data_IF_521907564082
#
_entry.id   IF_521907564082
#
_cell.length_a   1.000
_cell.length_b   1.000
_cell.length_c   1.000
_cell.angle_alpha   90.00
_cell.angle_beta   90.00
_cell.angle_gamma   90.00
#
_symmetry.space_group_name_H-M   'P 1'
#
loop_
_entity.id
_entity.type
_entity.pdbx_description
1 polymer ?
#
# COMPACT_ATOMS: atom_id res chain seq x y z
N UNK A 1 -7.05 -1.83 -77.82
CA UNK A 1 -8.11 -2.23 -76.40
C UNK A 1 -6.83 -1.92 -75.14
N UNK A 2 -7.26 -1.51 -74.68
CA UNK A 2 -6.67 -1.03 -73.38
C UNK A 2 -7.19 -1.72 -72.20
N UNK A 3 -6.50 -3.07 -71.52
CA UNK A 3 -6.74 -3.37 -70.24
C UNK A 3 -6.59 -2.87 -69.50
N UNK A 4 -7.10 -2.19 -68.57
CA UNK A 4 -7.07 -1.64 -66.90
C UNK A 4 -6.70 -2.34 -66.24
N UNK A 5 -5.64 -2.48 -65.29
CA UNK A 5 -5.42 -3.41 -64.13
C UNK A 5 -5.36 -2.75 -63.24
N UNK A 6 -7.24 -2.60 -62.08
CA UNK A 6 -7.39 -2.86 -60.72
C UNK A 6 -6.56 -3.05 -60.04
N UNK A 7 -5.58 -2.04 -59.23
CA UNK A 7 -4.33 -2.71 -58.19
C UNK A 7 -5.39 -2.15 -56.71
N UNK A 8 -6.03 -2.97 -56.15
CA UNK A 8 -6.97 -3.08 -54.72
C UNK A 8 -5.78 -3.09 -53.79
N UNK A 9 -5.71 -1.25 -53.33
CA UNK A 9 -4.95 -1.13 -52.07
C UNK A 9 -5.50 -1.69 -50.90
N UNK A 10 -5.47 -2.73 -50.44
CA UNK A 10 -5.80 -3.15 -49.10
C UNK A 10 -5.24 -2.09 -47.94
N UNK A 11 -5.65 -1.13 -47.36
CA UNK A 11 -5.29 -0.03 -46.14
C UNK A 11 -5.56 -0.92 -44.95
N UNK A 12 -4.54 -1.85 -44.60
CA UNK A 12 -4.59 -2.58 -43.11
C UNK A 12 -4.80 -2.09 -41.84
N UNK A 13 -5.81 -1.16 -41.37
CA UNK A 13 -5.77 -0.24 -40.28
C UNK A 13 -5.72 -0.84 -39.30
N UNK A 14 -4.63 -1.05 -38.67
CA UNK A 14 -3.57 -1.53 -37.54
C UNK A 14 -4.27 -0.48 -36.65
N UNK A 15 -5.48 -0.96 -35.78
CA UNK A 15 -5.93 0.02 -34.54
C UNK A 15 -5.07 -0.60 -33.34
N UNK A 16 -4.04 0.07 -33.12
CA UNK A 16 -3.35 -0.67 -32.22
C UNK A 16 -3.63 -0.27 -31.06
N UNK A 17 -4.62 -0.62 -29.95
CA UNK A 17 -5.45 -0.38 -28.77
C UNK A 17 -4.44 -0.70 -27.62
N UNK A 18 -3.88 0.94 -27.57
CA UNK A 18 -2.92 1.19 -26.53
C UNK A 18 -4.18 0.82 -25.21
N UNK A 19 -4.12 0.19 -24.49
CA UNK A 19 -4.34 -0.02 -23.59
C UNK A 19 -3.43 0.66 -22.28
N UNK A 20 -3.54 1.79 -22.14
CA UNK A 20 -3.27 2.91 -21.22
C UNK A 20 -3.53 2.35 -20.01
N UNK A 21 -2.62 1.60 -19.39
CA UNK A 21 -2.87 1.99 -18.02
C UNK A 21 -2.61 2.22 -17.09
N UNK A 22 -3.29 3.30 -17.08
CA UNK A 22 -3.41 4.78 -15.89
C UNK A 22 -2.95 4.05 -14.60
N UNK A 23 -1.91 4.43 -14.47
CA UNK A 23 -1.06 3.95 -13.03
C UNK A 23 -1.34 5.38 -12.41
N UNK A 24 -2.74 5.44 -11.43
CA UNK A 24 -2.93 6.02 -10.45
C UNK A 24 -1.64 6.43 -9.35
N UNK A 25 -1.55 7.76 -10.06
CA UNK A 25 -0.48 8.22 -8.81
C UNK A 25 -1.30 8.51 -8.16
N UNK A 26 -1.21 8.11 -6.53
CA UNK A 26 -1.77 8.49 -5.13
C UNK A 26 -0.88 10.02 -4.57
N UNK A 27 -1.12 11.23 -4.73
CA UNK A 27 -0.38 12.54 -3.95
C UNK A 27 0.24 11.95 -2.74
N UNK A 28 0.62 12.90 -2.32
CA UNK A 28 0.70 12.99 -0.83
C UNK A 28 -0.12 13.27 0.04
N UNK A 29 -0.97 13.69 -0.85
CA UNK A 29 -2.59 14.19 -0.40
C UNK A 29 -3.57 13.84 0.03
N UNK A 30 -3.31 12.58 -1.01
CA UNK A 30 -4.23 11.01 -0.72
C UNK A 30 -3.68 10.44 0.41
N UNK A 31 -2.56 10.14 0.29
CA UNK A 31 -1.62 8.91 1.53
C UNK A 31 -2.14 9.65 2.90
N UNK A 32 -1.81 11.48 3.47
CA UNK A 32 -1.94 12.33 4.17
C UNK A 32 -3.58 12.11 4.94
N UNK A 33 -4.64 11.68 3.53
CA UNK A 33 -5.93 11.83 4.17
C UNK A 33 -6.08 9.82 4.79
N UNK A 34 -5.45 9.54 4.47
CA UNK A 34 -5.83 7.85 4.60
C UNK A 34 -4.80 7.38 6.09
N UNK A 35 -3.76 7.32 6.26
CA UNK A 35 -3.19 7.22 7.25
C UNK A 35 -3.67 7.67 8.57
N UNK A 36 -3.14 7.45 9.97
CA UNK A 36 -3.63 7.48 10.96
C UNK A 36 -3.21 8.95 11.37
N UNK A 37 -4.29 9.74 11.79
CA UNK A 37 -4.01 10.86 12.64
C UNK A 37 -3.68 11.41 13.81
N UNK A 38 -3.45 12.15 14.53
CA UNK A 38 -2.86 12.46 15.85
C UNK A 38 -4.27 11.92 16.73
N UNK A 39 -5.10 12.49 16.32
CA UNK A 39 -7.12 12.40 16.90
C UNK A 39 -7.25 10.77 17.00
N UNK A 40 -6.82 9.97 16.48
CA UNK A 40 -6.75 8.69 16.45
C UNK A 40 -5.68 7.90 16.61
N UNK A 41 -4.76 8.40 17.50
CA UNK A 41 -3.78 7.70 18.49
C UNK A 41 -4.60 7.25 19.59
N UNK A 42 -4.43 6.03 20.41
CA UNK A 42 -5.41 5.42 21.44
C UNK A 42 -4.70 6.18 22.68
N UNK A 43 -5.51 6.17 23.70
CA UNK A 43 -5.13 7.02 24.50
C UNK A 43 -3.90 6.21 25.17
N UNK A 44 -2.87 6.57 25.80
CA UNK A 44 -1.47 5.66 26.46
C UNK A 44 -0.33 5.79 25.20
N UNK A 45 -0.89 6.00 23.79
CA UNK A 45 -0.03 5.90 22.92
C UNK A 45 0.14 7.33 22.36
N UNK A 46 1.60 7.02 21.56
CA UNK A 46 1.98 8.03 20.56
C UNK A 46 2.50 7.70 19.34
N UNK A 47 3.00 9.07 18.25
CA UNK A 47 3.69 8.54 17.01
C UNK A 47 4.37 8.14 17.59
N UNK A 48 5.29 6.60 17.09
CA UNK A 48 6.53 6.42 17.19
C UNK A 48 7.35 7.10 16.47
N UNK A 49 8.56 6.89 16.23
CA UNK A 49 9.94 6.93 15.96
C UNK A 49 10.78 5.70 14.94
N UNK A 50 11.29 6.32 13.71
CA UNK A 50 11.38 5.08 13.20
C UNK A 50 12.59 5.10 13.47
N UNK A 51 13.49 3.70 13.90
CA UNK A 51 14.86 3.57 14.23
C UNK A 51 15.74 4.12 13.63
N UNK A 52 16.93 4.49 14.26
CA UNK A 52 17.88 5.19 13.55
C UNK A 52 18.48 4.59 11.97
N UNK A 53 18.60 3.01 12.48
CA UNK A 53 19.34 2.64 11.00
C UNK A 53 18.36 2.23 9.80
N UNK A 54 16.67 2.82 10.34
CA UNK A 54 15.78 2.92 8.83
C UNK A 54 15.55 4.33 8.47
N UNK A 55 16.35 5.11 9.31
CA UNK A 55 15.96 6.48 8.78
C UNK A 55 16.54 6.87 7.63
N UNK A 56 18.01 6.83 7.63
CA UNK A 56 18.51 6.93 5.89
C UNK A 56 17.65 6.31 4.53
N UNK A 57 16.77 4.91 5.13
CA UNK A 57 15.91 4.11 4.40
C UNK A 57 14.22 4.80 3.60
N UNK A 58 14.10 5.93 4.14
CA UNK A 58 12.92 7.26 4.19
C UNK A 58 12.85 7.91 3.41
N UNK A 59 12.78 8.17 1.94
CA UNK A 59 12.11 9.28 1.39
C UNK A 59 11.20 10.66 2.53
N UNK A 60 11.33 11.49 1.87
CA UNK A 60 10.87 12.98 2.87
C UNK A 60 9.73 12.90 3.81
N UNK A 61 9.30 12.98 4.48
CA UNK A 61 8.21 12.86 5.78
C UNK A 61 8.08 11.54 5.97
N UNK A 62 8.08 11.42 7.20
CA UNK A 62 9.51 10.39 7.77
C UNK A 62 9.45 9.34 7.46
N UNK A 63 8.09 8.89 7.08
CA UNK A 63 7.92 7.49 6.60
C UNK A 63 7.45 6.48 5.33
N UNK A 64 8.05 7.48 4.62
CA UNK A 64 8.16 6.91 2.53
C UNK A 64 9.10 5.93 2.30
N UNK A 65 8.57 5.35 2.06
CA UNK A 65 9.97 4.67 1.83
C UNK A 65 10.85 4.84 0.57
N UNK A 66 11.99 4.84 0.01
CA UNK A 66 12.61 4.56 -1.22
C UNK A 66 12.37 3.25 -1.87
N UNK A 67 13.08 3.37 -3.20
CA UNK A 67 12.87 1.99 -3.86
C UNK A 67 14.08 1.17 -3.35
N UNK A 68 15.04 1.33 -2.59
CA UNK A 68 15.70 0.50 -2.08
C UNK A 68 15.01 0.13 -0.76
N UNK A 69 14.65 0.74 0.03
CA UNK A 69 13.59 0.23 1.07
C UNK A 69 12.84 -0.66 1.18
N UNK A 70 12.11 -0.24 -0.34
CA UNK A 70 10.98 -1.07 -0.72
C UNK A 70 11.63 -2.52 -1.18
N UNK A 71 12.34 -2.65 -2.03
CA UNK A 71 12.98 -3.78 -2.05
C UNK A 71 13.54 -4.65 -0.91
N UNK A 72 14.08 -3.92 0.24
CA UNK A 72 14.85 -5.15 0.98
C UNK A 72 12.90 -5.19 2.48
N UNK A 73 12.32 -4.46 1.89
CA UNK A 73 11.59 -4.42 3.43
C UNK A 73 10.10 -5.36 2.46
N UNK A 74 9.58 -5.04 1.85
CA UNK A 74 8.57 -5.75 0.74
C UNK A 74 8.55 -7.15 1.80
N UNK A 75 9.24 -8.29 1.08
CA UNK A 75 9.12 -9.76 2.12
C UNK A 75 8.94 -9.86 3.31
N UNK A 76 9.32 -8.40 4.15
CA UNK A 76 9.49 -8.52 5.90
C UNK A 76 7.98 -7.98 6.48
N UNK A 77 7.19 -7.53 5.33
CA UNK A 77 6.27 -6.76 5.68
C UNK A 77 5.43 -7.71 5.51
N UNK A 78 5.42 -8.89 4.82
CA UNK A 78 4.66 -9.83 4.60
C UNK A 78 5.27 -11.12 3.59
N UNK A 79 5.25 -12.21 3.85
CA UNK A 79 5.75 -13.47 2.93
C UNK A 79 5.46 -12.87 1.23
N UNK A 80 6.56 -13.68 1.23
CA UNK A 80 6.70 -13.47 -0.45
C UNK A 80 6.04 -12.09 -0.91
N UNK A 81 6.27 -10.98 -0.01
CA UNK A 81 6.42 -9.62 -1.11
C UNK A 81 6.84 -9.23 -2.30
N UNK A 82 6.70 -8.31 -3.03
CA UNK A 82 7.07 -8.90 -4.60
C UNK A 82 7.96 -7.30 -4.87
N UNK A 83 8.64 -6.82 -4.65
CA UNK A 83 9.28 -5.37 -4.78
C UNK A 83 8.97 -4.58 -5.95
N UNK A 84 8.89 -5.79 -7.35
CA UNK A 84 9.04 -5.05 -8.61
C UNK A 84 7.32 -4.77 -8.86
N UNK A 85 6.11 -5.14 -8.10
CA UNK A 85 4.93 -4.91 -7.66
C UNK A 85 4.37 -3.56 -7.15
N UNK A 86 4.82 -3.37 -6.23
CA UNK A 86 5.27 -2.09 -5.56
C UNK A 86 5.72 -1.06 -6.02
N UNK A 87 5.20 0.14 -5.81
CA UNK A 87 5.15 1.72 -6.58
C UNK A 87 6.15 2.50 -5.10
N UNK A 88 5.06 2.27 -4.13
CA UNK A 88 5.21 3.16 -3.07
C UNK A 88 4.98 2.11 -1.59
N UNK A 89 5.52 2.25 -0.55
CA UNK A 89 5.30 2.52 0.97
C UNK A 89 5.30 3.37 1.25
N UNK A 90 4.26 3.39 1.99
CA UNK A 90 4.28 4.37 3.56
C UNK A 90 3.92 3.41 4.77
N UNK A 91 4.77 4.04 5.99
CA UNK A 91 4.40 3.37 7.15
C UNK A 91 4.39 4.59 8.28
N UNK A 92 3.37 4.37 9.55
CA UNK A 92 3.21 5.35 10.33
C UNK A 92 3.26 4.04 11.59
N UNK A 93 4.26 4.51 12.75
CA UNK A 93 4.54 3.58 13.98
C UNK A 93 3.79 3.94 14.92
N UNK A 94 2.53 3.74 15.72
CA UNK A 94 2.28 4.50 16.87
C UNK A 94 2.45 3.48 18.50
N UNK A 95 3.55 3.91 18.98
CA UNK A 95 3.96 3.15 20.05
C UNK A 95 3.26 3.87 21.19
N UNK A 96 3.61 2.35 22.24
CA UNK A 96 2.92 2.49 23.74
C UNK A 96 3.93 3.67 24.49
N UNK A 97 3.36 5.03 25.00
CA UNK A 97 3.89 5.41 25.74
C UNK A 97 5.08 4.94 27.30
N UNK A 98 4.55 4.04 27.67
CA UNK A 98 5.25 3.13 28.79
C UNK A 98 6.13 2.11 28.39
N UNK A 99 6.00 1.88 27.07
CA UNK A 99 6.62 0.31 26.52
C UNK A 99 6.87 1.16 25.19
N UNK A 100 7.74 2.08 24.96
CA UNK A 100 8.22 2.66 23.53
C UNK A 100 8.97 1.74 22.81
N UNK A 101 9.37 0.41 22.98
CA UNK A 101 10.53 -0.54 22.50
C UNK A 101 9.56 -1.66 22.11
N UNK A 102 8.78 -1.60 22.44
CA UNK A 102 7.60 -3.55 23.19
C UNK A 102 6.72 -3.52 22.33
N UNK A 103 5.54 -2.36 22.48
CA UNK A 103 4.24 -2.65 22.05
C UNK A 103 3.66 -1.45 20.75
N UNK A 104 3.96 -2.23 19.57
CA UNK A 104 3.78 -0.90 18.30
C UNK A 104 2.73 -1.65 17.89
N UNK A 105 1.82 -0.12 17.06
CA UNK A 105 0.86 -0.13 16.36
C UNK A 105 1.37 -0.05 15.29
N UNK A 106 0.98 -0.62 13.90
CA UNK A 106 1.97 -0.52 12.54
C UNK A 106 1.16 -0.19 11.82
N UNK A 107 0.46 0.58 10.71
CA UNK A 107 0.09 0.74 9.69
C UNK A 107 0.87 0.58 8.76
N UNK A 108 0.91 -0.05 7.86
CA UNK A 108 1.50 0.30 5.99
C UNK A 108 0.27 0.26 5.21
N UNK A 109 1.02 1.91 4.46
CA UNK A 109 -0.12 1.94 3.25
C UNK A 109 0.89 1.55 1.96
N UNK A 110 0.81 0.43 1.41
CA UNK A 110 0.68 -0.20 -0.06
C UNK A 110 0.35 0.46 -1.24
N UNK A 111 0.91 1.15 -2.41
CA UNK A 111 0.12 1.13 -3.64
C UNK A 111 1.06 0.60 -4.65
N UNK A 112 0.71 -0.49 -5.21
CA UNK A 112 0.82 -1.15 -6.14
C UNK A 112 0.96 -0.50 -7.30
N UNK A 113 1.95 -1.09 -8.55
CA UNK A 113 1.80 -0.53 -9.69
C UNK A 113 0.58 -0.64 -10.58
N UNK A 114 0.05 -1.48 -10.54
CA UNK A 114 -1.56 -1.55 -10.88
C UNK A 114 -2.55 -2.55 -10.10
N UNK A 115 -3.72 -2.64 -10.35
CA UNK A 115 -4.62 -3.46 -10.00
C UNK A 115 -4.49 -4.99 -10.07
N UNK A 116 -3.56 -5.03 -11.00
CA UNK A 116 -3.76 -6.66 -11.69
C UNK A 116 -2.30 -7.06 -9.94
N UNK A 117 -1.08 -6.04 -10.02
CA UNK A 117 0.06 -6.15 -8.85
C UNK A 117 -0.98 -6.34 -7.73
N UNK A 118 -1.86 -5.55 -7.53
CA UNK A 118 -2.02 -5.22 -6.31
C UNK A 118 -3.40 -6.76 -5.79
N UNK A 119 -3.91 -6.92 -6.71
CA UNK A 119 -4.76 -8.59 -6.52
C UNK A 119 -3.77 -9.08 -6.47
N UNK A 120 -2.60 -9.85 -7.02
CA UNK A 120 -1.72 -10.99 -6.90
C UNK A 120 -0.52 -10.24 -5.60
N UNK A 121 -0.63 -9.37 -5.05
CA UNK A 121 0.22 -9.03 -3.82
C UNK A 121 -0.68 -9.42 -2.50
N UNK A 122 -1.82 -8.90 -3.35
CA UNK A 122 -3.39 -9.00 -1.69
C UNK A 122 -3.40 -10.66 -1.53
N UNK A 123 -3.82 -11.07 -2.17
CA UNK A 123 -3.98 -13.02 -2.13
C UNK A 123 -2.83 -13.38 -0.99
N UNK A 124 -1.53 -12.92 -1.56
CA UNK A 124 -0.30 -13.30 -0.44
C UNK A 124 -0.76 -12.58 1.18
N UNK A 125 -0.48 -11.26 1.04
CA UNK A 125 -1.07 -10.48 2.58
C UNK A 125 -2.10 -10.85 3.02
N UNK A 126 -3.33 -11.03 2.30
CA UNK A 126 -4.66 -11.76 3.08
C UNK A 126 -4.33 -13.58 3.35
N UNK A 127 -3.56 -13.98 3.02
CA UNK A 127 -3.17 -15.46 3.20
C UNK A 127 -2.42 -15.10 4.72
N UNK A 128 -1.41 -14.68 4.50
CA UNK A 128 -0.79 -13.80 5.79
C UNK A 128 -1.61 -13.53 6.87
N UNK A 129 -2.33 -12.46 6.90
CA UNK A 129 -3.58 -11.83 7.60
C UNK A 129 -4.42 -13.24 8.17
N UNK A 130 -4.55 -13.84 7.44
CA UNK A 130 -5.60 -14.85 7.84
C UNK A 130 -4.88 -15.91 9.04
N UNK A 131 -4.04 -16.00 9.13
CA UNK A 131 -3.03 -16.68 9.86
C UNK A 131 -2.64 -16.01 11.23
N UNK A 132 -3.10 -14.68 11.15
CA UNK A 132 -2.45 -13.37 12.31
C UNK A 132 -3.86 -12.59 12.29
N UNK A 133 -4.93 -13.52 12.21
CA UNK A 133 -6.44 -12.69 12.15
C UNK A 133 -6.81 -12.15 13.63
N UNK A 134 -6.10 -12.22 14.82
CA UNK A 134 -6.21 -11.57 16.04
C UNK A 134 -4.86 -10.44 16.14
N UNK A 135 -4.43 -10.15 14.95
CA UNK A 135 -3.68 -8.91 15.62
C UNK A 135 -3.33 -8.07 14.24
N UNK A 136 -4.25 -8.56 13.17
CA UNK A 136 -4.03 -7.86 11.61
C UNK A 136 -5.29 -7.79 10.97
N UNK A 137 -5.28 -6.41 10.17
CA UNK A 137 -6.34 -5.86 9.23
C UNK A 137 -5.72 -5.58 7.97
N UNK A 138 -6.40 -6.02 7.26
CA UNK A 138 -6.03 -5.64 5.77
C UNK A 138 -7.73 -4.54 5.31
N UNK A 139 -7.28 -3.68 4.67
CA UNK A 139 -8.04 -2.86 3.73
C UNK A 139 -7.32 -2.49 1.73
N UNK A 140 -8.05 -2.54 0.99
CA UNK A 140 -8.15 -2.62 -0.30
C UNK A 140 -8.94 -1.84 -0.98
N UNK A 141 -8.34 -0.91 -1.90
CA UNK A 141 -9.30 -0.15 -3.03
C UNK A 141 -8.30 -0.03 -4.40
N UNK A 142 -8.91 -0.58 -5.17
CA UNK A 142 -7.92 -0.84 -6.40
C UNK A 142 -6.49 -0.81 -6.35
N UNK A 143 -5.43 -0.20 -7.03
CA UNK A 143 -4.41 -0.75 -6.30
C UNK A 143 -3.51 0.18 -4.99
N UNK A 144 -4.30 0.66 -4.08
CA UNK A 144 -3.92 0.68 -2.72
C UNK A 144 -4.21 -0.33 -1.80
N UNK A 145 -3.57 -0.67 -0.64
CA UNK A 145 -4.19 -1.41 0.15
C UNK A 145 -3.09 -0.68 1.78
N UNK A 146 -4.14 -0.70 2.61
CA UNK A 146 -4.11 -0.57 4.16
C UNK A 146 -3.57 -1.68 4.91
N UNK A 147 -2.24 -1.89 5.51
CA UNK A 147 -2.16 -3.14 6.08
C UNK A 147 -1.67 -2.85 7.78
N UNK A 148 -2.71 -3.12 8.22
CA UNK A 148 -2.55 -2.47 10.10
C UNK A 148 -2.34 -4.09 11.18
N UNK A 149 -1.43 -3.82 11.79
CA UNK A 149 -0.83 -5.16 12.80
C UNK A 149 -0.68 -4.48 14.00
N UNK A 150 -0.90 -5.22 15.09
CA UNK A 150 -0.34 -5.03 16.63
C UNK A 150 0.62 -6.04 16.87
N UNK A 151 1.73 -5.50 17.88
CA UNK A 151 2.63 -6.45 18.44
C UNK A 151 1.89 -7.43 19.23
N UNK A 152 1.48 -7.02 20.15
CA UNK A 152 0.15 -7.04 21.22
C UNK A 152 -0.87 -7.46 20.69
N UNK A 153 -1.82 -8.53 21.08
CA UNK A 153 -3.02 -8.73 20.63
C UNK A 153 -4.32 -8.03 21.39
N UNK A 154 -3.78 -7.70 22.76
CA UNK A 154 -4.56 -7.04 23.60
C UNK A 154 -5.12 -5.53 22.81
N UNK A 155 -4.00 -5.03 22.04
CA UNK A 155 -4.36 -3.49 21.27
C UNK A 155 -5.17 -3.90 19.86
N UNK A 156 -5.65 -5.14 19.49
CA UNK A 156 -6.74 -5.28 18.64
C UNK A 156 -7.68 -4.40 18.13
N UNK A 157 -8.57 -3.97 19.08
CA UNK A 157 -9.52 -3.93 19.14
C UNK A 157 -9.15 -1.68 18.61
N UNK A 158 -8.09 -1.74 18.98
CA UNK A 158 -7.40 -0.39 18.15
C UNK A 158 -7.61 0.08 16.82
N UNK A 159 -6.93 -0.87 16.21
CA UNK A 159 -6.73 -1.18 15.35
C UNK A 159 -7.99 -2.06 14.12
N UNK A 160 -8.71 -2.50 14.92
CA UNK A 160 -10.57 -2.59 14.63
C UNK A 160 -11.00 -0.72 14.03
N UNK A 161 -10.68 -0.15 15.16
CA UNK A 161 -11.56 1.41 15.27
C UNK A 161 -10.77 2.06 14.12
N UNK A 162 -9.32 2.13 13.78
CA UNK A 162 -8.38 2.37 13.01
C UNK A 162 -9.37 2.07 11.73
N UNK A 163 -9.39 1.20 11.18
CA UNK A 163 -9.74 0.32 9.92
C UNK A 163 -11.05 0.53 9.60
N UNK A 164 -12.24 0.76 10.18
CA UNK A 164 -13.06 1.23 10.31
C UNK A 164 -13.21 2.91 9.75
N UNK A 165 -12.66 3.48 10.36
CA UNK A 165 -12.51 4.93 9.76
C UNK A 165 -11.46 5.17 8.73
N UNK A 166 -10.39 4.41 8.68
CA UNK A 166 -9.77 4.18 7.23
C UNK A 166 -10.63 4.41 6.01
N UNK A 167 -11.48 2.92 5.99
CA UNK A 167 -12.58 2.70 5.48
C UNK A 167 -13.34 3.37 4.72
N UNK A 168 -13.83 4.04 5.53
CA UNK A 168 -14.87 5.36 5.49
C UNK A 168 -13.77 5.96 4.28
N UNK A 169 -12.98 6.71 4.79
CA UNK A 169 -11.71 7.84 3.77
C UNK A 169 -11.30 7.23 2.75
N UNK A 170 -10.96 5.96 2.28
CA UNK A 170 -11.04 5.23 1.44
C UNK A 170 -12.00 4.94 0.18
N UNK A 171 -13.26 4.77 0.83
CA UNK A 171 -14.32 4.60 0.03
C UNK A 171 -15.17 6.35 -0.59
N UNK A 172 -14.28 7.06 -0.01
CA UNK A 172 -14.55 8.48 -0.33
C UNK A 172 -13.96 9.43 -1.05
N UNK A 173 -12.85 8.47 -1.65
CA UNK A 173 -11.89 8.42 -2.65
C UNK A 173 -12.16 8.39 -3.91
#
# INVERSE_FOLDING_TARGET
MRTGKFTAIIILLFITFFISSSTVMYSSTVIDKIRPTSEEIPAGYMFGQVPGFAQSLLKSNPWAFDQTAIKKMASRIYPGGEPSRISDIHMTIITNKRNPYGDDIVCYILIFKNEKAASEEMAKLNEFVSFNSDRAITIQKKNLAVYLHVDNVKDFDHIKTMSETIRKRLESL
#
